data_IF_315081979974
#
_entry.id   IF_315081979974
#
_cell.length_a   1.000
_cell.length_b   1.000
_cell.length_c   1.000
_cell.angle_alpha   90.00
_cell.angle_beta   90.00
_cell.angle_gamma   90.00
#
_symmetry.space_group_name_H-M   'P 1'
#
loop_
_entity.id
_entity.type
_entity.pdbx_description
1 polymer ?
#
# COMPACT_ATOMS: atom_id res chain seq x y z
N UNK A 1 -6.84 28.41 -28.44
CA UNK A 1 -6.43 28.83 -26.83
C UNK A 1 -6.85 28.15 -25.58
N UNK A 2 -6.06 27.20 -25.16
CA UNK A 2 -6.13 26.20 -24.50
C UNK A 2 -6.40 26.76 -22.69
N UNK A 3 -7.32 26.23 -22.33
CA UNK A 3 -7.81 27.13 -20.99
C UNK A 3 -7.17 26.33 -19.81
N UNK A 4 -6.48 27.62 -19.23
CA UNK A 4 -5.16 27.78 -18.28
C UNK A 4 -5.94 26.10 -16.75
N UNK A 5 -6.89 26.37 -16.95
CA UNK A 5 -7.65 25.35 -15.90
C UNK A 5 -7.51 23.86 -16.36
N UNK A 6 -7.01 23.95 -17.84
CA UNK A 6 -6.47 21.98 -18.06
C UNK A 6 -5.25 21.66 -17.77
N UNK A 7 -4.61 22.61 -17.15
CA UNK A 7 -3.31 22.34 -16.70
C UNK A 7 -3.42 21.90 -15.27
N UNK A 8 -4.33 22.07 -14.74
CA UNK A 8 -4.44 22.23 -13.16
C UNK A 8 -5.32 21.50 -12.53
N UNK A 9 -5.17 20.51 -13.58
CA UNK A 9 -6.82 18.97 -13.24
C UNK A 9 -5.16 18.11 -12.98
N UNK A 10 -5.72 17.24 -11.97
CA UNK A 10 -5.58 16.03 -11.77
C UNK A 10 -6.30 15.17 -11.88
N UNK A 11 -6.42 14.56 -12.98
CA UNK A 11 -7.50 13.56 -13.51
C UNK A 11 -7.33 11.82 -12.52
N UNK A 12 -8.18 11.65 -11.62
CA UNK A 12 -8.23 10.48 -11.18
C UNK A 12 -8.06 9.07 -11.85
N UNK A 13 -7.53 8.44 -11.89
CA UNK A 13 -7.15 7.14 -13.08
C UNK A 13 -8.46 6.44 -12.93
N UNK A 14 -8.94 5.40 -13.69
CA UNK A 14 -10.08 4.41 -14.01
C UNK A 14 -10.63 4.00 -12.72
N UNK A 15 -12.09 3.70 -12.60
CA UNK A 15 -12.64 2.92 -11.34
C UNK A 15 -13.19 1.50 -11.95
N UNK A 16 -13.47 0.76 -11.46
CA UNK A 16 -13.89 -0.93 -11.76
C UNK A 16 -14.81 -0.93 -10.69
N UNK A 17 -16.03 -1.12 -10.90
CA UNK A 17 -17.18 -1.31 -10.07
C UNK A 17 -18.26 -0.22 -9.67
N UNK A 18 -19.09 -0.21 -9.23
CA UNK A 18 -20.38 0.71 -9.14
C UNK A 18 -20.86 0.68 -7.67
N UNK A 19 -21.22 2.09 -7.44
CA UNK A 19 -21.50 2.83 -5.93
C UNK A 19 -20.52 2.70 -4.85
N UNK A 20 -20.70 1.90 -3.69
CA UNK A 20 -19.97 1.93 -2.64
C UNK A 20 -18.93 0.66 -2.97
N UNK A 21 -19.08 0.15 -3.88
CA UNK A 21 -18.02 -1.03 -4.47
C UNK A 21 -16.82 -0.76 -5.28
N UNK A 22 -16.79 0.91 -5.96
CA UNK A 22 -15.94 1.35 -6.54
C UNK A 22 -14.98 1.47 -6.69
N UNK A 23 -13.79 1.12 -6.87
CA UNK A 23 -12.09 0.67 -6.92
C UNK A 23 -11.45 1.40 -7.47
N UNK A 24 -9.94 1.67 -7.55
CA UNK A 24 -9.36 1.83 -8.86
C UNK A 24 -9.03 0.62 -9.73
N UNK A 25 -8.70 1.14 -11.07
CA UNK A 25 -8.42 -0.39 -11.97
C UNK A 25 -6.91 -0.18 -11.47
N UNK A 26 -6.31 -1.01 -10.79
CA UNK A 26 -4.52 -1.40 -10.69
C UNK A 26 -3.83 -1.37 -11.84
N UNK A 27 -4.59 -1.89 -13.39
CA UNK A 27 -4.03 -1.86 -14.35
C UNK A 27 -4.02 -0.41 -15.01
N UNK A 28 -4.67 0.45 -14.41
CA UNK A 28 -4.22 2.15 -14.63
C UNK A 28 -3.50 2.71 -13.88
N UNK A 29 -3.10 2.25 -12.82
CA UNK A 29 -2.68 2.94 -12.04
C UNK A 29 -0.50 2.65 -12.55
N UNK A 30 -0.11 3.96 -12.61
CA UNK A 30 0.84 4.18 -13.07
C UNK A 30 2.22 4.88 -12.35
N UNK A 31 3.30 4.92 -12.28
CA UNK A 31 4.19 5.76 -12.13
C UNK A 31 4.32 6.91 -11.36
N UNK A 32 3.44 7.76 -12.38
CA UNK A 32 2.74 9.33 -12.22
C UNK A 32 2.08 9.21 -11.13
N UNK A 33 1.37 8.59 -10.79
CA UNK A 33 -0.01 7.92 -10.07
C UNK A 33 0.61 7.78 -8.62
N UNK A 34 2.08 7.53 -8.34
CA UNK A 34 2.65 7.29 -7.28
C UNK A 34 2.85 5.50 -6.89
N UNK A 35 2.36 4.78 -8.04
CA UNK A 35 1.62 3.62 -7.73
C UNK A 35 3.32 2.30 -7.95
N UNK A 36 4.41 2.63 -8.22
CA UNK A 36 5.29 1.97 -8.31
C UNK A 36 6.17 1.57 -7.59
N UNK A 37 5.81 1.61 -6.00
CA UNK A 37 5.92 0.85 -4.90
C UNK A 37 7.41 -0.16 -4.81
N UNK A 38 8.66 0.54 -5.41
CA UNK A 38 10.02 -0.45 -5.71
C UNK A 38 10.52 -0.80 -4.80
N UNK A 39 10.04 -0.09 -3.24
CA UNK A 39 10.72 -0.18 -1.92
C UNK A 39 9.46 -1.07 -1.24
N UNK A 40 8.34 -1.39 -1.55
CA UNK A 40 7.38 -2.13 -0.79
C UNK A 40 7.99 -3.55 -0.14
N UNK A 41 8.50 -4.37 -1.55
CA UNK A 41 8.87 -5.74 -0.97
C UNK A 41 10.24 -5.80 -0.31
N UNK A 42 10.68 -4.75 -0.24
CA UNK A 42 11.88 -4.89 1.04
C UNK A 42 11.08 -4.13 2.48
N UNK A 43 10.37 -3.39 2.66
CA UNK A 43 9.41 -2.78 3.70
C UNK A 43 8.95 -4.23 3.98
N UNK A 44 7.98 -4.59 3.78
CA UNK A 44 7.13 -6.03 3.86
C UNK A 44 8.46 -6.99 4.67
N UNK A 45 9.22 -7.28 4.06
CA UNK A 45 10.51 -8.13 4.59
C UNK A 45 10.70 -7.90 5.80
N UNK A 46 10.92 -6.65 6.03
CA UNK A 46 11.17 -6.01 6.97
C UNK A 46 10.70 -6.21 8.50
N UNK A 47 9.69 -5.67 8.37
CA UNK A 47 7.78 -5.82 9.22
C UNK A 47 7.65 -7.02 9.60
N UNK A 48 7.83 -7.95 8.24
CA UNK A 48 7.33 -9.81 8.84
C UNK A 48 8.90 -10.37 9.74
N UNK A 49 9.81 -9.53 9.39
CA UNK A 49 10.96 -9.90 11.05
C UNK A 49 10.91 -9.50 11.85
N UNK A 50 10.30 -8.19 12.14
CA UNK A 50 10.03 -7.18 13.22
C UNK A 50 8.97 -8.16 13.99
N UNK A 51 7.80 -8.18 13.23
CA UNK A 51 6.73 -8.82 13.80
C UNK A 51 7.35 -10.44 14.43
N UNK A 52 8.19 -11.09 13.55
CA UNK A 52 8.79 -12.44 14.01
C UNK A 52 9.56 -12.26 15.34
N UNK A 53 10.31 -11.09 15.24
CA UNK A 53 10.95 -10.83 16.50
C UNK A 53 10.30 -10.67 18.19
N UNK A 54 9.24 -9.85 17.37
CA UNK A 54 7.99 -9.08 18.47
C UNK A 54 7.53 -10.62 19.43
N UNK A 55 7.34 -11.59 18.30
CA UNK A 55 6.74 -12.95 18.53
C UNK A 55 7.16 -13.72 19.65
N UNK A 56 8.67 -13.49 19.14
CA UNK A 56 9.81 -14.55 19.92
C UNK A 56 10.25 -13.78 21.12
N UNK A 57 9.90 -12.44 21.50
CA UNK A 57 10.03 -11.91 22.89
C UNK A 57 8.90 -12.29 23.43
N UNK A 58 8.00 -12.55 23.28
CA UNK A 58 6.61 -12.19 23.30
C UNK A 58 6.25 -13.98 24.23
N UNK A 59 7.09 -15.20 23.32
CA UNK A 59 7.32 -16.66 23.79
C UNK A 59 7.97 -16.84 25.04
N UNK A 60 8.97 -16.47 25.03
CA UNK A 60 10.46 -16.64 26.02
C UNK A 60 9.92 -16.10 27.43
N UNK A 61 8.69 -15.59 27.75
CA UNK A 61 7.75 -15.54 28.97
C UNK A 61 7.19 -16.64 29.76
N UNK A 62 7.23 -17.84 29.21
CA UNK A 62 6.03 -18.89 29.67
C UNK A 62 6.32 -20.23 29.58
N UNK A 63 7.96 -20.11 29.42
CA UNK A 63 8.26 -21.63 29.81
C UNK A 63 9.03 -21.68 31.41
N UNK A 64 8.64 -21.89 32.70
CA UNK A 64 9.14 -21.74 33.65
C UNK A 64 8.23 -22.09 34.94
N UNK A 65 6.91 -22.65 35.43
CA UNK A 65 6.45 -23.03 35.95
C UNK A 65 5.40 -24.69 35.72
N UNK A 66 5.96 -25.65 35.83
CA UNK A 66 6.45 -26.61 37.19
C UNK A 66 6.78 -27.69 36.85
#
# INVERSE_FOLDING_TARGET
MTDPLDKATSTAPATLGEGCLSRYDPAALTAENGADFEGAAALWRELQQSDVADERLVGTGAEGEE
#
